data_IF_869316860886
#
_entry.id   IF_869316860886
#
_cell.length_a   1.000
_cell.length_b   1.000
_cell.length_c   1.000
_cell.angle_alpha   90.00
_cell.angle_beta   90.00
_cell.angle_gamma   90.00
#
_symmetry.space_group_name_H-M   'P 1'
#
loop_
_entity.id
_entity.type
_entity.pdbx_description
1 polymer ?
#
# COMPACT_ATOMS: atom_id res chain seq x y z
N UNK A 1 4.82 8.14 -20.68
CA UNK A 1 3.80 8.82 -20.12
C UNK A 1 4.35 10.15 -19.67
N UNK A 2 3.45 10.70 -19.01
CA UNK A 2 3.86 12.13 -19.01
C UNK A 2 4.51 12.24 -17.88
N UNK A 3 4.67 11.38 -16.57
CA UNK A 3 5.42 11.20 -15.63
C UNK A 3 6.78 10.74 -16.08
N UNK A 4 7.45 10.17 -16.76
CA UNK A 4 8.46 9.79 -17.48
C UNK A 4 8.70 10.72 -18.31
N UNK A 5 8.53 11.34 -19.07
CA UNK A 5 8.61 12.59 -19.82
C UNK A 5 9.09 14.00 -19.16
N UNK A 6 8.27 14.22 -17.84
CA UNK A 6 8.61 15.33 -17.34
C UNK A 6 9.80 15.02 -16.35
N UNK A 7 10.42 13.79 -16.09
CA UNK A 7 11.55 13.03 -15.08
C UNK A 7 12.73 13.30 -16.21
N UNK A 8 12.66 13.25 -17.26
CA UNK A 8 13.76 13.16 -18.85
C UNK A 8 13.91 14.53 -18.52
N UNK A 9 12.94 15.85 -18.34
CA UNK A 9 13.18 17.15 -18.68
C UNK A 9 14.14 17.38 -17.33
N UNK A 10 13.47 16.99 -15.62
CA UNK A 10 14.09 17.15 -14.86
C UNK A 10 15.34 17.01 -14.71
N UNK A 11 15.64 15.96 -15.07
CA UNK A 11 17.24 14.91 -15.50
C UNK A 11 18.24 16.02 -16.05
N UNK A 12 17.76 16.62 -17.06
CA UNK A 12 18.74 17.22 -18.11
C UNK A 12 18.73 18.82 -17.10
N UNK A 13 17.99 19.49 -16.79
CA UNK A 13 17.76 20.59 -15.97
C UNK A 13 18.95 20.67 -14.48
N UNK A 14 18.70 19.59 -13.92
CA UNK A 14 19.41 19.19 -12.77
C UNK A 14 20.81 18.95 -13.14
N UNK A 15 21.11 18.28 -14.66
CA UNK A 15 22.56 18.14 -15.09
C UNK A 15 23.01 19.49 -15.28
N UNK A 16 22.70 20.46 -15.77
CA UNK A 16 23.00 21.59 -16.12
C UNK A 16 23.24 22.47 -14.88
N UNK A 17 22.47 22.41 -13.91
CA UNK A 17 22.62 23.22 -12.50
C UNK A 17 23.92 22.74 -11.53
N UNK A 18 24.38 21.49 -11.85
CA UNK A 18 25.35 20.86 -10.99
C UNK A 18 26.61 20.87 -11.93
N UNK A 19 26.74 21.07 -13.25
CA UNK A 19 28.03 21.41 -14.13
C UNK A 19 28.33 23.00 -13.77
N UNK A 20 27.10 23.70 -13.47
CA UNK A 20 27.53 25.00 -13.22
C UNK A 20 28.00 25.62 -11.29
N UNK A 21 27.82 24.34 -10.72
CA UNK A 21 28.13 24.63 -9.38
C UNK A 21 29.74 23.47 -9.25
N UNK A 22 30.58 22.68 -10.39
CA UNK A 22 31.77 22.59 -10.62
C UNK A 22 31.12 20.99 -9.81
N UNK A 23 30.03 20.70 -9.78
CA UNK A 23 30.36 19.35 -9.05
C UNK A 23 29.91 17.96 -10.72
N UNK A 24 30.06 16.08 -10.36
CA UNK A 24 29.23 16.11 -10.99
C UNK A 24 27.67 15.06 -11.07
N UNK A 25 27.33 15.12 -12.24
CA UNK A 25 25.66 14.94 -12.25
C UNK A 25 25.92 13.26 -11.11
N UNK A 26 26.67 11.86 -11.26
CA UNK A 26 26.80 10.99 -10.93
C UNK A 26 26.65 11.17 -9.36
N UNK A 27 27.35 12.45 -8.45
CA UNK A 27 28.23 12.28 -7.13
C UNK A 27 26.73 13.55 -6.44
N UNK A 28 26.24 13.94 -7.63
CA UNK A 28 25.24 14.88 -6.91
C UNK A 28 23.79 13.77 -6.66
N UNK A 29 23.60 12.72 -7.84
CA UNK A 29 22.82 11.95 -7.47
C UNK A 29 22.64 10.90 -7.01
N UNK A 30 24.10 10.46 -6.39
CA UNK A 30 24.66 8.95 -5.42
C UNK A 30 23.50 9.23 -4.23
N UNK A 31 23.13 10.20 -3.71
CA UNK A 31 22.38 9.72 -2.33
C UNK A 31 21.23 9.64 -2.38
N UNK A 32 20.45 10.19 -3.58
CA UNK A 32 19.05 10.76 -4.17
C UNK A 32 18.55 8.99 -5.08
N UNK A 33 19.69 8.51 -5.36
CA UNK A 33 19.67 7.01 -5.98
C UNK A 33 19.79 5.66 -4.81
N UNK A 34 20.33 6.34 -3.71
CA UNK A 34 20.00 5.38 -2.58
C UNK A 34 18.95 5.11 -1.93
N UNK A 35 17.81 4.30 -2.30
CA UNK A 35 16.73 3.79 -2.51
C UNK A 35 16.60 3.08 -0.86
N UNK A 36 15.75 4.02 0.01
CA UNK A 36 15.52 2.98 1.38
C UNK A 36 14.94 2.22 1.10
N UNK A 37 15.32 1.19 1.43
CA UNK A 37 14.69 -0.35 1.50
C UNK A 37 14.05 -0.71 2.90
N UNK A 38 14.74 -0.53 4.05
CA UNK A 38 13.99 -0.73 5.12
C UNK A 38 13.45 0.35 5.99
N UNK A 39 12.05 -0.19 6.28
CA UNK A 39 11.28 0.78 7.22
C UNK A 39 10.78 0.69 8.55
N UNK A 40 10.84 1.31 9.56
CA UNK A 40 10.19 0.53 11.15
C UNK A 40 8.82 1.07 11.61
N UNK A 41 8.85 1.37 12.14
CA UNK A 41 7.19 1.07 13.03
C UNK A 41 7.18 2.63 13.47
N UNK A 42 8.04 3.24 13.38
CA UNK A 42 8.27 4.58 13.67
C UNK A 42 8.02 5.82 12.38
N UNK A 43 8.02 4.45 11.37
CA UNK A 43 7.89 5.45 9.78
C UNK A 43 6.32 4.59 9.54
N UNK A 44 5.96 4.46 10.21
CA UNK A 44 4.42 3.97 9.64
C UNK A 44 3.65 5.09 9.62
N UNK A 45 2.77 5.43 8.60
CA UNK A 45 1.81 6.71 8.77
C UNK A 45 0.58 5.67 8.87
N UNK A 46 0.07 6.35 10.05
CA UNK A 46 -1.32 5.72 10.90
C UNK A 46 -2.41 6.85 10.52
N UNK A 47 -3.64 5.77 10.35
CA UNK A 47 -4.80 6.60 10.38
C UNK A 47 -5.76 5.98 11.06
N UNK A 48 -6.36 5.93 11.86
CA UNK A 48 -7.36 5.65 13.33
C UNK A 48 -8.86 6.03 12.99
N UNK A 49 -9.70 4.79 13.13
CA UNK A 49 -11.13 4.97 12.39
C UNK A 49 -11.94 4.03 13.47
N UNK A 50 -13.06 4.65 13.62
CA UNK A 50 -13.99 3.79 15.14
C UNK A 50 -13.45 2.22 14.90
N UNK A 51 -13.95 1.89 13.46
CA UNK A 51 -13.83 0.54 13.06
C UNK A 51 -12.67 -0.17 12.65
N UNK A 52 -11.88 0.43 12.23
CA UNK A 52 -10.55 0.13 11.98
C UNK A 52 -9.15 0.90 11.94
N UNK A 53 -8.14 0.15 12.10
CA UNK A 53 -7.23 1.20 11.77
C UNK A 53 -6.06 0.78 10.77
N UNK A 54 -5.75 1.46 10.02
CA UNK A 54 -4.97 1.21 8.65
C UNK A 54 -3.48 1.99 8.83
N UNK A 55 -2.68 1.70 8.76
CA UNK A 55 -0.77 1.89 8.68
C UNK A 55 -0.20 1.27 7.56
N UNK A 56 0.15 2.73 6.82
CA UNK A 56 0.75 2.50 5.48
C UNK A 56 2.02 2.12 6.07
N UNK A 57 2.56 1.07 5.49
CA UNK A 57 4.13 0.21 5.47
C UNK A 57 5.17 1.03 5.17
N UNK A 58 4.95 1.38 3.50
CA UNK A 58 5.79 2.25 2.98
C UNK A 58 5.37 3.69 2.38
N UNK A 59 6.06 4.07 3.65
CA UNK A 59 5.40 5.13 3.18
C UNK A 59 5.62 5.71 1.54
N UNK A 60 4.51 6.88 0.51
CA UNK A 60 5.04 7.38 -0.48
C UNK A 60 4.94 6.41 -1.34
N UNK A 61 4.21 4.96 -1.44
CA UNK A 61 4.36 3.66 -1.75
C UNK A 61 3.02 4.27 -2.94
N UNK A 62 2.37 5.05 -3.67
CA UNK A 62 1.80 5.64 -4.35
C UNK A 62 2.48 5.97 -5.95
N UNK A 63 4.11 5.76 -5.74
CA UNK A 63 4.91 5.94 -6.66
C UNK A 63 5.44 4.19 -7.27
N UNK A 64 5.06 3.63 -6.37
CA UNK A 64 5.32 2.00 -6.87
C UNK A 64 4.49 1.27 -7.25
N UNK A 65 5.08 -0.26 -7.65
CA UNK A 65 4.36 -1.15 -8.23
C UNK A 65 3.31 -1.32 -7.45
N UNK A 66 3.26 -1.43 -6.07
CA UNK A 66 2.56 -1.96 -5.26
C UNK A 66 2.47 -0.96 -3.85
N UNK A 67 1.37 -1.09 -2.91
CA UNK A 67 1.30 -0.68 -1.67
C UNK A 67 0.82 -1.85 -0.70
N UNK A 68 1.32 -1.94 0.37
CA UNK A 68 1.58 -2.72 1.34
C UNK A 68 0.70 -1.76 2.72
N UNK A 69 -0.20 -2.03 3.04
CA UNK A 69 -1.16 -1.66 4.38
C UNK A 69 -0.82 -2.79 5.64
N UNK A 70 -1.09 -2.30 7.04
CA UNK A 70 -0.98 -3.71 7.87
C UNK A 70 -3.00 -2.82 8.24
N UNK A 71 -3.61 -3.34 8.25
CA UNK A 71 -5.33 -3.36 8.47
C UNK A 71 -5.82 -4.12 10.01
N UNK A 72 -6.18 -3.49 10.75
CA UNK A 72 -6.48 -3.69 12.05
C UNK A 72 -7.99 -3.52 11.79
N UNK A 73 -8.89 -4.40 12.12
CA UNK A 73 -10.16 -4.35 12.02
C UNK A 73 -11.16 -4.57 13.28
N UNK A 74 -11.48 -3.96 13.62
CA UNK A 74 -12.09 -4.23 15.22
C UNK A 74 -13.44 -5.54 15.24
N UNK A 75 -13.92 -5.63 16.73
CA UNK A 75 -14.79 -6.63 16.95
C UNK A 75 -16.25 -6.13 16.04
N UNK A 76 -16.97 -7.41 15.23
CA UNK A 76 -18.55 -7.21 14.91
C UNK A 76 -18.19 -5.52 13.97
N UNK A 77 -17.33 -4.87 12.87
CA UNK A 77 -17.10 -4.26 11.86
C UNK A 77 -17.36 -4.70 10.63
N UNK A 78 -18.07 -4.00 9.54
CA UNK A 78 -17.68 -4.10 8.20
C UNK A 78 -17.27 -3.14 8.03
N UNK A 79 -16.02 -3.26 7.02
CA UNK A 79 -15.38 -1.70 6.70
C UNK A 79 -16.29 -1.53 5.18
N UNK A 80 -15.94 -0.42 5.05
CA UNK A 80 -16.87 0.35 3.80
C UNK A 80 -16.19 -0.39 2.77
N UNK A 81 -17.15 -0.86 1.45
CA UNK A 81 -17.10 -1.24 0.23
C UNK A 81 -15.88 -0.35 -0.64
N UNK A 82 -15.05 -1.33 -1.22
CA UNK A 82 -14.25 -0.82 -1.92
C UNK A 82 -14.90 -0.91 -3.34
N UNK A 83 -14.57 0.16 -4.18
CA UNK A 83 -15.15 0.13 -5.78
C UNK A 83 -14.41 -0.58 -6.84
N UNK A 84 -14.88 -1.37 -7.57
CA UNK A 84 -13.85 -1.89 -9.10
C UNK A 84 -12.76 -0.96 -9.22
N UNK A 85 -11.50 -1.48 -9.18
CA UNK A 85 -10.44 -0.79 -10.24
C UNK A 85 -9.56 -1.83 -10.32
N UNK A 86 -8.88 -1.60 -11.42
CA UNK A 86 -7.88 -2.16 -11.80
C UNK A 86 -6.88 -2.82 -11.35
N UNK A 87 -6.21 -3.79 -11.22
CA UNK A 87 -5.24 -4.51 -10.27
C UNK A 87 -5.88 -5.59 -9.62
N UNK A 88 -4.35 -6.13 -8.62
CA UNK A 88 -4.71 -7.48 -8.32
C UNK A 88 -4.43 -6.90 -6.19
N UNK A 89 -5.05 -7.95 -5.66
CA UNK A 89 -4.96 -7.39 -3.99
C UNK A 89 -4.44 -8.89 -3.66
N UNK A 90 -3.44 -8.87 -2.50
CA UNK A 90 -3.04 -9.65 -1.89
C UNK A 90 -3.61 -9.29 -0.55
N UNK A 91 -3.49 -10.78 0.45
CA UNK A 91 -3.74 -10.58 1.64
C UNK A 91 -3.56 -11.25 2.81
N UNK A 92 -2.76 -11.23 3.76
CA UNK A 92 -2.48 -12.74 4.88
C UNK A 92 -2.89 -12.22 6.65
N UNK A 93 -3.64 -13.08 6.79
CA UNK A 93 -4.12 -12.92 8.04
C UNK A 93 -3.51 -12.98 9.43
N UNK A 94 -2.60 -11.74 10.15
CA UNK A 94 -2.09 -12.01 10.84
C UNK A 94 -2.36 -12.58 12.08
N UNK A 95 -3.62 -11.55 12.62
CA UNK A 95 -4.24 -12.51 13.46
C UNK A 95 -5.74 -12.22 13.63
N UNK A 96 -6.26 -13.06 14.36
CA UNK A 96 -7.56 -12.84 14.46
C UNK A 96 -8.59 -13.70 13.08
N UNK A 97 -9.49 -13.56 12.54
CA UNK A 97 -10.12 -14.23 11.45
C UNK A 97 -11.00 -13.44 10.36
N UNK A 98 -11.46 -12.93 9.27
CA UNK A 98 -12.32 -11.71 8.70
C UNK A 98 -12.74 -12.74 7.69
N UNK A 99 -13.68 -11.68 6.69
CA UNK A 99 -14.18 -12.46 5.91
C UNK A 99 -14.08 -11.16 4.87
N UNK A 100 -13.75 -11.83 3.57
CA UNK A 100 -14.08 -11.09 2.04
C UNK A 100 -15.08 -11.25 1.98
N UNK A 101 -15.69 -9.87 1.10
CA UNK A 101 -16.70 -9.86 0.46
C UNK A 101 -15.96 -9.31 -0.64
N UNK A 102 -16.40 -10.25 -2.04
CA UNK A 102 -16.08 -10.12 -3.23
C UNK A 102 -17.30 -10.33 -4.28
N UNK A 103 -17.83 -9.26 -4.68
CA UNK A 103 -19.45 -9.46 -5.30
C UNK A 103 -20.51 -9.78 -4.42
N UNK A 104 -20.95 -11.18 -4.60
CA UNK A 104 -21.59 -11.56 -3.58
C UNK A 104 -21.05 -12.75 -3.29
N UNK A 105 -20.11 -12.80 -3.27
CA UNK A 105 -19.42 -13.87 -2.36
C UNK A 105 -18.91 -13.32 -1.18
N UNK A 106 -18.72 -14.23 -0.16
CA UNK A 106 -17.94 -14.22 1.29
C UNK A 106 -17.42 -15.72 1.34
N UNK A 107 -15.84 -14.70 1.62
CA UNK A 107 -15.26 -16.09 2.18
C UNK A 107 -14.45 -15.63 3.74
N UNK A 108 -14.06 -17.13 4.42
CA UNK A 108 -13.93 -17.15 5.35
C UNK A 108 -11.92 -16.67 5.70
N UNK A 109 -11.58 -16.15 6.03
CA UNK A 109 -10.30 -16.01 6.09
C UNK A 109 -9.27 -16.16 7.32
N UNK A 110 -8.42 -16.77 7.74
CA UNK A 110 -8.46 -17.47 9.22
C UNK A 110 -6.80 -16.99 9.61
N UNK A 111 -6.25 -17.04 10.53
CA UNK A 111 -5.14 -16.60 10.86
C UNK A 111 -4.08 -17.27 10.22
N UNK A 112 -2.91 -16.94 9.31
CA UNK A 112 -2.61 -17.62 8.34
C UNK A 112 -2.38 -18.26 7.69
N UNK A 113 -3.94 -17.61 6.74
CA UNK A 113 -4.21 -18.00 5.48
C UNK A 113 -4.26 -16.91 4.94
N UNK A 114 -4.30 -16.40 4.08
CA UNK A 114 -4.06 -15.86 2.54
C UNK A 114 -5.11 -15.43 1.50
N UNK A 115 -5.32 -14.41 1.25
CA UNK A 115 -6.60 -14.10 0.00
C UNK A 115 -5.65 -13.64 -1.48
N UNK A 116 -6.05 -13.73 -2.49
CA UNK A 116 -5.73 -12.93 -3.82
C UNK A 116 -6.77 -12.86 -4.59
N UNK A 117 -7.06 -11.93 -4.95
CA UNK A 117 -7.91 -11.77 -6.41
C UNK A 117 -7.28 -10.52 -7.08
N UNK A 118 -8.48 -10.74 -8.12
CA UNK A 118 -8.57 -9.08 -9.28
C UNK A 118 -9.46 -8.03 -8.91
N UNK A 119 -9.18 -7.15 -8.68
CA UNK A 119 -10.22 -6.10 -8.08
C UNK A 119 -11.48 -5.44 -9.21
N UNK A 120 -11.93 -6.55 -9.41
CA UNK A 120 -12.92 -6.06 -10.95
C UNK A 120 -14.43 -5.89 -10.18
N UNK A 121 -14.39 -6.38 -8.78
CA UNK A 121 -15.72 -6.39 -8.39
C UNK A 121 -15.88 -5.63 -7.07
N UNK A 122 -16.44 -5.20 -6.79
CA UNK A 122 -17.31 -4.53 -5.18
C UNK A 122 -16.28 -5.64 -4.16
N UNK A 123 -15.19 -4.62 -3.30
CA UNK A 123 -14.97 -5.23 -1.94
C UNK A 123 -14.72 -4.96 -0.48
N UNK A 124 -14.90 -5.86 0.05
CA UNK A 124 -14.77 -5.51 1.70
C UNK A 124 -14.33 -6.84 2.96
N UNK A 125 -13.24 -5.89 3.92
CA UNK A 125 -13.44 -7.11 4.92
C UNK A 125 -14.54 -6.53 5.80
N UNK A 126 -14.60 -8.03 6.57
CA UNK A 126 -15.61 -7.52 7.65
C UNK A 126 -15.18 -8.82 8.87
N UNK A 127 -14.93 -8.13 10.25
CA UNK A 127 -15.03 -8.87 11.27
C UNK A 127 -16.00 -9.38 12.26
N UNK A 128 -16.28 -10.41 11.86
CA UNK A 128 -17.84 -11.18 12.59
C UNK A 128 -17.20 -11.90 14.48
N UNK A 129 -16.03 -11.51 14.63
CA UNK A 129 -15.19 -12.15 15.74
C UNK A 129 -15.46 -10.96 17.00
N UNK A 130 -15.23 -11.75 18.07
CA UNK A 130 -15.11 -10.97 19.54
C UNK A 130 -13.90 -10.48 19.58
N UNK A 131 -12.92 -10.76 18.77
CA UNK A 131 -11.78 -10.22 18.55
C UNK A 131 -10.83 -9.31 17.41
N UNK A 132 -9.83 -8.83 18.09
CA UNK A 132 -9.60 -7.46 16.89
C UNK A 132 -8.92 -8.35 15.17
N UNK A 133 -8.90 -8.58 14.44
CA UNK A 133 -8.16 -9.21 13.44
C UNK A 133 -7.37 -8.12 12.86
N UNK A 134 -6.03 -8.27 12.67
CA UNK A 134 -4.71 -7.78 11.56
C UNK A 134 -4.88 -8.53 10.49
N UNK A 135 -4.56 -7.62 9.60
CA UNK A 135 -4.51 -8.11 8.23
C UNK A 135 -3.19 -7.85 7.52
N UNK A 136 -2.29 -8.26 6.51
CA UNK A 136 -1.23 -7.53 5.94
C UNK A 136 -1.83 -7.53 4.69
N UNK A 137 -2.14 -6.86 3.48
CA UNK A 137 -2.96 -6.63 2.88
C UNK A 137 -2.13 -5.38 1.76
N UNK A 138 -1.66 -5.93 -0.04
CA UNK A 138 -1.21 -5.82 -0.65
C UNK A 138 -2.10 -5.51 -2.11
N UNK A 139 -2.00 -4.04 -2.18
CA UNK A 139 -3.02 -3.89 -3.55
C UNK A 139 -2.04 -3.32 -4.51
N UNK A 140 -2.07 -3.46 -5.66
CA UNK A 140 -1.23 -3.46 -6.90
C UNK A 140 -1.83 -3.23 -7.97
N UNK A 141 -2.28 -2.12 -8.92
CA UNK A 141 -1.50 -0.48 -8.17
C UNK A 141 -2.16 -0.44 -6.94
N UNK A 142 -0.83 0.73 -6.29
CA UNK A 142 -1.59 1.50 -5.27
C UNK A 142 -3.06 1.51 -5.32
N UNK A 143 -3.98 1.39 -4.24
CA UNK A 143 -5.32 1.78 -3.84
C UNK A 143 -5.84 2.16 -2.93
N UNK A 144 -4.82 2.14 -1.60
CA UNK A 144 -5.70 2.61 0.06
C UNK A 144 -5.57 4.37 -0.36
#
# INVERSE_FOLDING_TARGET
>A
RDAQESRGLGDVYKRQILNALGTTFADFFKDEKEEKVVFTEAEFIEKVADTHKIEWLVPNAQKNEMEPIRVTVEPHTTLEEDVPHEGEEFGYVISGRVWLHIGQAAYCVKKGEVFYFTSDKPHRLENRTNEKAVVLWVASPPTF
#
